data_IF_913215190455
#
_entry.id   IF_913215190455
#
_cell.length_a   1.000
_cell.length_b   1.000
_cell.length_c   1.000
_cell.angle_alpha   90.00
_cell.angle_beta   90.00
_cell.angle_gamma   90.00
#
_symmetry.space_group_name_H-M   'P 1'
#
loop_
_entity.id
_entity.type
_entity.pdbx_description
1 polymer ?
#
# COMPACT_ATOMS: atom_id res chain seq x y z
N UNK A 1 -32.52 8.05 40.70
CA UNK A 1 -31.27 7.73 40.52
C UNK A 1 -31.19 6.34 39.49
N UNK A 2 -31.19 7.17 38.32
CA UNK A 2 -30.97 6.42 36.57
C UNK A 2 -29.77 5.37 36.72
N UNK A 3 -29.89 3.87 37.21
CA UNK A 3 -29.19 3.08 37.19
C UNK A 3 -29.93 2.55 35.50
N UNK A 4 -29.20 3.29 34.37
CA UNK A 4 -29.52 2.45 33.44
C UNK A 4 -28.27 1.54 33.52
N UNK A 5 -28.90 0.00 32.72
CA UNK A 5 -27.83 -1.04 32.87
C UNK A 5 -26.91 -0.53 31.71
N UNK A 6 -25.46 -0.91 32.23
CA UNK A 6 -24.21 -0.61 31.51
C UNK A 6 -24.40 -1.02 30.12
N UNK A 7 -24.80 -2.38 30.17
CA UNK A 7 -25.36 -2.85 28.93
C UNK A 7 -26.10 -1.95 27.98
N UNK A 8 -26.91 -1.15 28.08
CA UNK A 8 -27.89 -0.35 27.45
C UNK A 8 -27.22 0.75 26.75
N UNK A 9 -26.04 1.17 27.60
CA UNK A 9 -25.11 2.00 26.94
C UNK A 9 -23.75 1.80 26.02
N UNK A 10 -23.56 0.45 26.16
CA UNK A 10 -22.83 -0.20 25.28
C UNK A 10 -23.46 -0.91 24.59
N UNK A 11 -24.53 -1.11 24.00
CA UNK A 11 -25.44 -1.31 23.15
C UNK A 11 -26.10 -0.08 22.01
N UNK A 12 -26.25 1.05 22.43
CA UNK A 12 -26.20 2.19 21.99
C UNK A 12 -25.30 2.85 21.37
N UNK A 13 -24.24 3.16 22.09
CA UNK A 13 -22.99 3.50 21.18
C UNK A 13 -22.58 2.04 20.46
N UNK A 14 -22.22 0.96 20.38
CA UNK A 14 -22.38 -0.12 19.80
C UNK A 14 -23.41 0.40 18.14
N UNK A 15 -24.70 0.04 18.58
CA UNK A 15 -25.59 0.48 17.48
C UNK A 15 -25.22 1.65 16.43
N UNK A 16 -24.66 2.80 16.99
CA UNK A 16 -24.11 3.91 16.24
C UNK A 16 -22.77 3.43 15.28
N UNK A 17 -21.54 3.06 16.00
CA UNK A 17 -20.42 2.92 15.52
C UNK A 17 -20.26 1.45 14.03
N UNK A 18 -21.47 0.47 14.63
CA UNK A 18 -21.19 -0.91 13.95
C UNK A 18 -21.35 -0.32 12.51
N UNK A 19 -22.22 0.40 12.08
CA UNK A 19 -21.97 0.59 10.29
C UNK A 19 -20.55 1.52 10.14
N UNK A 20 -20.89 2.31 10.84
CA UNK A 20 -19.62 3.29 10.59
C UNK A 20 -17.89 2.55 10.61
N UNK A 21 -17.54 1.54 11.54
CA UNK A 21 -16.92 0.80 10.98
C UNK A 21 -17.27 0.07 10.06
N UNK A 22 -17.97 -0.82 9.51
CA UNK A 22 -18.11 -1.64 8.93
C UNK A 22 -17.97 -1.53 7.26
N UNK A 23 -18.56 0.03 7.14
CA UNK A 23 -18.79 0.90 5.78
C UNK A 23 -16.88 1.53 5.61
N UNK A 24 -16.19 1.87 6.76
CA UNK A 24 -14.61 2.60 6.75
C UNK A 24 -13.95 1.20 6.16
N UNK A 25 -14.37 -0.25 7.64
CA UNK A 25 -13.24 -1.36 6.78
C UNK A 25 -13.41 -1.44 5.11
N UNK A 26 -14.93 -1.47 4.88
CA UNK A 26 -15.55 -2.17 3.53
C UNK A 26 -14.26 -1.29 2.63
N UNK A 27 -14.93 0.26 2.42
CA UNK A 27 -14.18 1.12 1.57
C UNK A 27 -12.86 1.04 1.97
N UNK A 28 -12.28 0.94 2.65
CA UNK A 28 -10.62 0.67 3.15
C UNK A 28 -9.71 -0.45 2.24
N UNK A 29 -10.29 -1.40 2.30
CA UNK A 29 -9.78 -2.98 1.71
C UNK A 29 -10.66 -2.58 -0.07
N UNK A 30 -11.77 -1.91 -0.36
CA UNK A 30 -11.62 -1.78 -2.01
C UNK A 30 -10.50 -1.07 -1.89
N UNK A 31 -10.01 0.49 -1.58
CA UNK A 31 -9.49 1.31 -2.41
C UNK A 31 -8.05 0.56 -1.97
N UNK A 32 -7.85 -0.45 -1.00
CA UNK A 32 -6.40 -0.95 -0.83
C UNK A 32 -6.22 -1.89 -2.40
N UNK A 33 -7.20 -2.91 -2.56
CA UNK A 33 -7.30 -3.77 -3.75
C UNK A 33 -7.12 -2.93 -4.86
N UNK A 34 -8.01 -1.74 -5.20
CA UNK A 34 -7.79 -0.97 -6.56
C UNK A 34 -6.43 -0.53 -6.19
N UNK A 35 -5.61 0.16 -5.68
CA UNK A 35 -4.78 1.00 -5.60
C UNK A 35 -3.50 -0.60 -6.01
N UNK A 36 -3.54 -1.84 -5.51
CA UNK A 36 -2.66 -2.48 -6.30
C UNK A 36 -2.66 -3.27 -7.23
N UNK A 37 -4.19 -3.21 -7.45
CA UNK A 37 -4.38 -3.61 -9.03
C UNK A 37 -3.68 -2.44 -10.32
N UNK A 38 -4.25 -1.52 -9.01
CA UNK A 38 -3.18 -0.18 -10.47
C UNK A 38 -2.06 -0.24 -10.58
N UNK A 39 -0.82 -0.35 -9.80
CA UNK A 39 0.18 -0.90 -9.86
C UNK A 39 0.35 -2.03 -10.39
N UNK A 40 -0.08 -2.96 -10.43
CA UNK A 40 -0.27 -4.19 -11.24
C UNK A 40 -0.35 -3.90 -12.65
N UNK A 41 -1.55 -3.16 -13.17
CA UNK A 41 -1.62 -3.24 -14.40
C UNK A 41 -0.33 -2.16 -14.86
N UNK A 42 -0.16 -1.50 -14.36
CA UNK A 42 1.38 0.02 -15.17
C UNK A 42 1.86 -1.23 -15.18
N UNK A 43 2.43 -1.88 -14.21
CA UNK A 43 3.76 -2.73 -14.63
C UNK A 43 3.55 -3.96 -15.88
N UNK A 44 2.08 -4.45 -15.88
CA UNK A 44 1.88 -5.73 -16.88
C UNK A 44 1.86 -4.67 -18.16
N UNK A 45 1.45 -3.56 -18.13
CA UNK A 45 1.41 -2.52 -19.74
C UNK A 45 3.05 -1.91 -19.87
N UNK A 46 3.59 -1.94 -19.32
CA UNK A 46 4.94 -1.20 -19.70
C UNK A 46 5.75 -2.49 -19.67
N UNK A 47 5.08 -4.35 -19.58
CA UNK A 47 6.32 -5.05 -19.26
C UNK A 47 6.42 -5.60 -21.28
N UNK A 48 5.75 -5.75 -21.37
CA UNK A 48 6.16 -6.21 -23.01
C UNK A 48 6.94 -5.12 -23.68
N UNK A 49 6.80 -3.76 -23.51
CA UNK A 49 7.93 -2.44 -24.41
C UNK A 49 8.90 -2.64 -23.32
N UNK A 50 9.39 -2.97 -21.81
CA UNK A 50 10.29 -3.20 -21.28
C UNK A 50 11.21 -4.68 -22.04
N UNK A 51 10.43 -5.67 -21.85
CA UNK A 51 11.28 -6.92 -22.44
C UNK A 51 11.84 -6.44 -23.93
N UNK A 52 11.48 -5.87 -25.09
CA UNK A 52 12.03 -5.45 -26.04
C UNK A 52 13.39 -4.76 -26.36
N UNK A 53 12.51 -3.70 -25.52
CA UNK A 53 13.90 -2.73 -25.12
C UNK A 53 15.49 -3.42 -24.54
N UNK A 54 14.64 -3.71 -22.91
CA UNK A 54 15.97 -4.96 -22.61
C UNK A 54 16.40 -6.28 -23.79
N UNK A 55 15.62 -7.02 -24.28
CA UNK A 55 16.28 -7.06 -25.50
C UNK A 55 17.02 -7.15 -26.66
N UNK A 56 16.88 -5.54 -26.86
CA UNK A 56 17.40 -4.94 -28.03
C UNK A 56 18.86 -4.58 -27.16
N UNK A 57 18.79 -3.98 -25.85
CA UNK A 57 20.18 -3.40 -25.04
C UNK A 57 21.29 -5.06 -24.75
N UNK A 58 20.56 -6.54 -24.58
CA UNK A 58 21.29 -6.97 -24.58
C UNK A 58 22.48 -7.79 -25.32
N UNK A 59 21.96 -7.43 -26.88
CA UNK A 59 22.34 -7.62 -27.89
C UNK A 59 23.63 -6.83 -28.25
N UNK A 60 23.92 -5.58 -27.24
CA UNK A 60 25.18 -5.18 -26.81
C UNK A 60 25.91 -5.16 -25.79
N UNK A 61 25.74 -6.07 -25.68
CA UNK A 61 26.31 -6.85 -23.89
C UNK A 61 25.70 -6.66 -22.62
N UNK A 62 24.70 -5.79 -22.63
CA UNK A 62 24.26 -5.92 -21.02
C UNK A 62 24.35 -7.17 -20.00
N UNK A 63 24.76 -6.43 -19.28
CA UNK A 63 25.38 -7.98 -18.46
C UNK A 63 24.31 -7.95 -17.30
N UNK A 64 23.43 -9.20 -16.66
CA UNK A 64 22.61 -9.41 -15.79
C UNK A 64 22.61 -8.55 -14.33
N UNK A 65 23.91 -7.77 -14.10
CA UNK A 65 23.97 -6.99 -13.10
C UNK A 65 23.30 -5.33 -13.09
N UNK A 66 23.81 -4.99 -14.68
CA UNK A 66 23.60 -3.82 -14.90
C UNK A 66 21.62 -4.01 -15.24
N UNK A 67 21.09 -4.76 -16.03
CA UNK A 67 19.29 -5.40 -15.96
C UNK A 67 18.76 -5.13 -14.91
N UNK A 68 19.58 -6.30 -13.63
CA UNK A 68 18.73 -5.82 -11.89
C UNK A 68 18.99 -4.77 -11.75
N UNK A 69 19.98 -3.73 -11.91
CA UNK A 69 19.96 -2.27 -11.54
C UNK A 69 19.11 -0.99 -12.07
N UNK A 70 18.68 -1.89 -13.12
CA UNK A 70 17.78 -0.90 -13.52
C UNK A 70 16.23 -0.99 -13.40
N UNK A 71 16.22 -2.46 -13.06
CA UNK A 71 14.71 -3.06 -13.11
C UNK A 71 14.38 -2.30 -11.11
N UNK A 72 15.23 -2.92 -10.39
CA UNK A 72 15.19 -2.17 -9.39
C UNK A 72 14.86 -0.99 -8.66
N UNK A 73 15.87 -0.37 -9.62
CA UNK A 73 15.68 0.91 -9.40
C UNK A 73 13.69 1.61 -9.83
N UNK A 74 13.29 0.68 -11.43
CA UNK A 74 12.33 1.43 -11.97
C UNK A 74 11.00 1.25 -10.72
N UNK A 75 11.23 -0.47 -10.52
CA UNK A 75 10.45 -0.73 -9.72
C UNK A 75 10.24 0.08 -8.34
N UNK A 76 11.43 0.12 -7.90
CA UNK A 76 11.36 1.10 -6.42
C UNK A 76 10.84 2.20 -6.40
N UNK A 77 11.29 2.98 -7.46
CA UNK A 77 10.64 4.40 -7.56
C UNK A 77 9.05 4.14 -7.67
N UNK A 78 8.59 3.19 -8.81
CA UNK A 78 7.45 3.50 -9.03
C UNK A 78 6.05 2.48 -7.71
N UNK A 79 6.59 2.34 -6.79
CA UNK A 79 6.28 1.82 -5.33
C UNK A 79 6.38 2.62 -4.08
N UNK A 80 7.96 3.33 -4.09
CA UNK A 80 8.04 3.90 -2.89
C UNK A 80 7.83 5.64 -3.16
N UNK A 81 7.52 5.54 -4.57
CA UNK A 81 6.78 7.40 -4.20
C UNK A 81 5.45 7.67 -3.93
N UNK A 82 4.42 6.74 -4.09
CA UNK A 82 3.21 6.47 -3.73
C UNK A 82 3.53 6.09 -2.19
N UNK A 83 3.85 5.33 -1.85
CA UNK A 83 3.83 4.98 -0.26
C UNK A 83 4.48 6.32 0.55
N UNK A 84 5.53 7.00 0.20
CA UNK A 84 6.24 8.24 0.98
C UNK A 84 4.91 8.91 0.80
N UNK A 85 4.12 9.45 -0.29
CA UNK A 85 2.80 10.50 -0.31
C UNK A 85 2.09 9.77 1.06
N UNK A 86 1.58 8.45 1.09
CA UNK A 86 0.72 7.51 1.87
C UNK A 86 0.30 8.30 2.72
N UNK A 87 2.15 7.87 3.30
CA UNK A 87 2.51 7.45 4.82
C UNK A 87 2.31 8.96 5.36
N UNK A 88 2.95 10.25 4.86
CA UNK A 88 2.61 11.40 5.32
C UNK A 88 1.70 12.38 5.08
N UNK A 89 0.89 11.58 4.24
CA UNK A 89 -0.41 12.32 4.39
C UNK A 89 -1.50 11.19 5.23
N UNK A 90 -1.25 9.85 5.65
CA UNK A 90 -1.90 9.48 6.71
C UNK A 90 -1.55 9.87 7.73
N UNK A 91 -0.11 10.41 8.54
CA UNK A 91 0.35 10.95 9.17
C UNK A 91 -0.09 12.25 9.86
N UNK A 92 -0.26 13.31 9.19
CA UNK A 92 -0.70 14.50 8.93
C UNK A 92 -2.39 14.19 9.26
N UNK A 93 -3.05 13.43 8.18
CA UNK A 93 -4.51 12.95 8.70
C UNK A 93 -5.06 12.56 10.21
N UNK A 94 -3.73 11.60 10.60
CA UNK A 94 -4.24 10.97 12.17
C UNK A 94 -3.63 11.80 12.99
N UNK A 95 -3.00 13.00 12.89
CA UNK A 95 -2.47 13.83 13.87
C UNK A 95 -3.73 14.86 14.25
N UNK A 96 -4.42 15.29 12.73
CA UNK A 96 -5.30 16.00 12.87
C UNK A 96 -6.22 15.66 13.53
N UNK A 97 -7.06 13.78 13.27
CA UNK A 97 -7.65 13.36 13.88
C UNK A 97 -7.40 13.01 15.93
N UNK A 98 -6.26 13.24 16.06
CA UNK A 98 -6.11 13.18 17.42
C UNK A 98 -6.04 14.41 17.88
N UNK A 99 -5.67 15.67 17.50
CA UNK A 99 -6.00 16.95 17.75
C UNK A 99 -8.09 17.03 17.83
N UNK A 100 -8.63 16.62 17.13
CA UNK A 100 -10.01 16.81 16.58
C UNK A 100 -10.78 16.08 17.90
N UNK A 101 -10.47 14.76 18.55
CA UNK A 101 -10.67 13.93 19.58
C UNK A 101 -10.70 14.40 20.77
N UNK A 102 -9.23 15.03 20.92
CA UNK A 102 -8.39 15.93 21.89
C UNK A 102 -7.82 14.70 22.63
N UNK A 103 -7.43 13.57 21.92
CA UNK A 103 -7.30 12.36 22.51
C UNK A 103 -5.64 11.89 22.12
N UNK A 104 -5.17 11.16 22.52
CA UNK A 104 -3.55 10.86 21.96
C UNK A 104 -3.63 9.31 21.11
N UNK A 105 -3.55 9.46 20.03
CA UNK A 105 -3.65 8.96 18.75
C UNK A 105 -1.89 8.22 18.67
N UNK A 106 -0.95 8.22 19.31
CA UNK A 106 0.15 7.98 19.17
C UNK A 106 -0.01 6.52 18.46
N UNK A 107 -0.27 5.73 19.27
CA UNK A 107 0.45 4.52 19.30
C UNK A 107 -0.65 3.55 18.49
N UNK A 108 -1.98 3.91 18.48
CA UNK A 108 -2.75 3.79 16.86
C UNK A 108 -2.40 3.96 16.13
N UNK A 109 -2.09 5.27 15.62
CA UNK A 109 -1.49 5.91 14.45
C UNK A 109 -0.28 5.26 13.94
N UNK A 110 1.05 4.87 15.13
CA UNK A 110 1.92 4.50 14.53
C UNK A 110 1.83 2.30 14.08
N UNK A 111 0.79 2.23 14.89
CA UNK A 111 0.95 0.93 14.66
C UNK A 111 -0.21 0.80 13.23
N UNK A 112 -1.00 1.56 12.83
CA UNK A 112 -2.16 1.50 11.74
C UNK A 112 -1.18 1.80 10.35
N UNK A 113 0.02 2.78 10.49
CA UNK A 113 1.02 3.43 9.40
C UNK A 113 2.13 2.15 9.53
N UNK A 114 2.39 1.59 10.36
CA UNK A 114 3.27 0.70 10.66
C UNK A 114 2.85 -1.06 9.76
N UNK A 115 1.70 -1.04 10.01
CA UNK A 115 0.87 -2.63 9.20
C UNK A 115 1.02 -1.83 8.07
N UNK A 116 0.34 -0.89 7.32
CA UNK A 116 0.46 -0.43 5.95
C UNK A 116 1.94 -0.76 5.46
N UNK A 117 2.76 -0.03 5.59
CA UNK A 117 4.06 0.09 5.50
C UNK A 117 4.20 -1.57 5.61
N UNK A 118 4.55 -2.61 6.52
CA UNK A 118 4.70 -3.32 6.26
C UNK A 118 4.05 -4.26 5.07
N UNK A 119 3.12 -4.00 5.46
CA UNK A 119 2.04 -4.83 3.83
C UNK A 119 2.67 -4.60 2.47
N UNK A 120 2.69 -3.28 2.17
CA UNK A 120 3.52 -2.36 0.87
C UNK A 120 5.04 -3.19 0.96
N UNK A 121 6.04 -3.21 1.82
CA UNK A 121 7.13 -3.25 1.88
C UNK A 121 6.72 -5.39 1.17
N UNK A 122 5.72 -6.12 1.86
CA UNK A 122 5.64 -7.21 1.42
C UNK A 122 5.33 -7.62 -0.40
N UNK A 123 4.44 -6.89 -0.79
CA UNK A 123 3.52 -6.38 -1.75
C UNK A 123 5.41 -5.99 -2.78
N UNK A 124 5.37 -5.25 -2.19
CA UNK A 124 6.55 -4.66 -3.10
C UNK A 124 7.79 -6.13 -3.64
N UNK A 125 8.33 -6.81 -2.48
CA UNK A 125 8.93 -8.10 -2.58
C UNK A 125 8.40 -8.78 -3.78
N UNK A 126 7.07 -8.88 -3.86
CA UNK A 126 6.69 -10.08 -4.40
C UNK A 126 6.46 -9.91 -6.39
N UNK A 127 6.16 -8.24 -6.20
CA UNK A 127 6.23 -7.60 -7.60
C UNK A 127 7.19 -7.73 -8.19
N UNK A 128 7.89 -7.09 -7.37
CA UNK A 128 9.49 -7.45 -7.79
C UNK A 128 10.11 -8.42 -8.88
N UNK A 129 10.09 -9.58 -7.80
CA UNK A 129 10.36 -11.26 -7.97
C UNK A 129 9.40 -11.67 -9.33
N UNK A 130 8.08 -11.28 -9.27
CA UNK A 130 7.61 -11.61 -10.54
C UNK A 130 7.65 -10.94 -11.73
N UNK A 131 8.48 -9.69 -11.62
CA UNK A 131 8.43 -8.73 -13.16
C UNK A 131 9.94 -9.04 -13.60
N UNK A 132 10.91 -9.61 -12.64
CA UNK A 132 11.86 -9.52 -12.72
C UNK A 132 12.51 -11.20 -13.44
N UNK A 133 11.36 -12.17 -13.36
CA UNK A 133 10.97 -13.46 -13.40
C UNK A 133 10.69 -13.09 -15.16
N UNK A 134 9.56 -12.31 -15.01
CA UNK A 134 9.15 -12.52 -16.65
C UNK A 134 9.72 -11.66 -17.42
N UNK A 135 10.52 -10.37 -17.16
CA UNK A 135 11.56 -9.92 -18.22
C UNK A 135 12.66 -11.04 -18.96
N UNK A 136 13.38 -11.70 -17.28
CA UNK A 136 14.49 -12.65 -17.69
C UNK A 136 14.40 -13.48 -18.79
N UNK A 137 12.83 -14.14 -18.84
CA UNK A 137 12.26 -15.09 -19.84
C UNK A 137 11.96 -14.49 -20.92
N UNK A 138 12.69 -13.04 -21.23
CA UNK A 138 12.28 -12.94 -22.68
C UNK A 138 13.27 -12.24 -23.69
N UNK A 139 14.36 -12.28 -22.75
CA UNK A 139 15.71 -11.85 -23.08
C UNK A 139 15.94 -13.10 -23.60
#
# INVERSE_FOLDING_TARGET
IYFAAVDYEVYDISKGYGPVLFVGLFIGIVFFVSAGSFLYFRLYTDLDDDKQKFKSIAKMGLTDRELHKVLNRQIGILFFAPIAVALVHGAVALTALSHAFQYNLFKESAMVLGVFFAIQVIYYFIVRFYYTKQIKAAI
#
